data_IF_364959687192
#
_entry.id   IF_364959687192
#
_cell.length_a   1.000
_cell.length_b   1.000
_cell.length_c   1.000
_cell.angle_alpha   90.00
_cell.angle_beta   90.00
_cell.angle_gamma   90.00
#
_symmetry.space_group_name_H-M   'P 1'
#
loop_
_entity.id
_entity.type
_entity.pdbx_description
1 polymer ?
#
# COMPACT_ATOMS: atom_id res chain seq x y z
N UNK A 1 11.24 -11.24 22.98
CA UNK A 1 10.47 -11.64 21.62
C UNK A 1 11.60 -11.37 20.59
N UNK A 2 12.47 -10.01 20.87
CA UNK A 2 13.85 -10.22 19.36
C UNK A 2 14.64 -10.98 19.92
N UNK A 3 15.23 -11.27 20.84
CA UNK A 3 16.52 -12.13 21.35
C UNK A 3 16.43 -13.50 21.15
N UNK A 4 15.05 -13.98 21.29
CA UNK A 4 14.73 -15.63 21.46
C UNK A 4 13.72 -15.95 19.96
N UNK A 5 13.12 -15.06 19.24
CA UNK A 5 12.51 -15.54 18.00
C UNK A 5 12.53 -14.41 16.49
N UNK A 6 13.68 -13.91 16.90
CA UNK A 6 14.04 -12.80 15.83
C UNK A 6 12.77 -11.85 15.19
N UNK A 7 11.79 -11.40 16.36
CA UNK A 7 10.24 -10.91 16.28
C UNK A 7 10.43 -9.61 16.61
N UNK A 8 10.51 -8.41 16.02
CA UNK A 8 10.58 -6.88 16.49
C UNK A 8 8.70 -6.99 16.80
N UNK A 9 8.52 -5.81 17.78
CA UNK A 9 7.23 -5.59 18.03
C UNK A 9 7.24 -3.99 17.80
N UNK A 10 6.32 -3.31 16.59
CA UNK A 10 5.98 -2.28 16.29
C UNK A 10 4.80 -1.64 16.27
N UNK A 11 4.52 -0.25 17.04
CA UNK A 11 3.15 -0.16 17.00
C UNK A 11 2.97 0.98 16.04
N UNK A 12 2.13 0.77 15.59
CA UNK A 12 1.38 1.62 14.25
C UNK A 12 0.33 2.47 14.22
N UNK A 13 -0.19 2.40 15.42
CA UNK A 13 -1.52 3.67 16.29
C UNK A 13 -0.88 3.20 17.41
N UNK A 14 -0.88 5.08 17.84
CA UNK A 14 -0.77 4.60 19.45
C UNK A 14 -2.00 5.27 19.93
N UNK A 15 -2.85 5.62 19.30
CA UNK A 15 -4.28 6.15 19.75
C UNK A 15 -4.70 5.12 20.31
N UNK A 16 -4.83 3.55 19.38
CA UNK A 16 -5.53 2.55 19.69
C UNK A 16 -4.64 1.57 19.89
N UNK A 17 -3.43 1.56 20.33
CA UNK A 17 -2.62 0.53 20.65
C UNK A 17 -2.33 -0.57 19.64
N UNK A 18 -2.44 -0.67 17.99
CA UNK A 18 -2.02 -1.43 17.34
C UNK A 18 -0.98 -1.72 17.17
N UNK A 19 -0.01 -2.99 17.20
CA UNK A 19 0.86 -3.57 16.90
C UNK A 19 0.97 -4.03 15.82
N UNK A 20 2.77 -4.01 15.20
CA UNK A 20 2.81 -5.55 13.71
C UNK A 20 3.89 -5.85 14.29
N UNK A 21 3.98 -7.39 13.98
CA UNK A 21 5.34 -8.24 14.52
C UNK A 21 6.68 -8.22 12.71
N UNK A 22 7.48 -7.69 12.73
CA UNK A 22 8.15 -7.67 12.06
C UNK A 22 9.33 -8.30 12.23
N UNK A 23 9.84 -9.76 11.56
CA UNK A 23 10.97 -9.96 11.17
C UNK A 23 12.49 -9.59 11.35
N UNK A 24 12.89 -10.17 11.72
CA UNK A 24 14.70 -9.13 12.10
C UNK A 24 15.56 -11.05 12.06
N UNK A 25 15.36 -12.07 11.24
CA UNK A 25 15.56 -13.35 11.68
C UNK A 25 16.81 -12.63 10.01
N UNK A 26 17.63 -13.46 10.16
CA UNK A 26 18.57 -13.56 8.99
C UNK A 26 17.94 -14.75 8.08
N UNK A 27 18.26 -14.11 6.63
CA UNK A 27 16.92 -15.00 5.84
C UNK A 27 18.22 -16.63 5.85
N UNK A 28 16.49 -17.43 4.64
CA UNK A 28 17.39 -19.12 4.91
C UNK A 28 17.77 -19.15 3.30
N UNK A 29 18.96 -20.02 2.85
CA UNK A 29 19.26 -19.72 1.27
C UNK A 29 18.10 -19.93 0.48
N UNK A 30 17.23 -20.93 0.99
CA UNK A 30 16.01 -21.07 -0.06
C UNK A 30 15.00 -20.32 -0.52
N UNK A 31 15.02 -18.92 0.23
CA UNK A 31 14.06 -17.95 0.41
C UNK A 31 14.04 -16.77 -0.42
N UNK A 32 14.77 -16.95 -1.56
CA UNK A 32 14.83 -15.85 -2.86
C UNK A 32 13.89 -15.68 -3.58
N UNK A 33 13.42 -16.75 -3.89
CA UNK A 33 11.71 -16.76 -4.61
C UNK A 33 10.98 -15.81 -4.19
N UNK A 34 10.65 -16.59 -2.63
CA UNK A 34 10.02 -15.87 -1.52
C UNK A 34 9.80 -14.27 -1.79
N UNK A 35 11.51 -14.53 -1.78
CA UNK A 35 11.87 -12.84 -1.90
C UNK A 35 11.44 -12.09 -2.71
N UNK A 36 11.69 -12.32 -4.36
CA UNK A 36 11.35 -11.60 -5.33
C UNK A 36 9.54 -11.40 -5.17
N UNK A 37 8.99 -12.78 -4.93
CA UNK A 37 7.58 -12.64 -4.64
C UNK A 37 7.04 -11.29 -3.84
N UNK A 38 7.44 -11.13 -2.94
CA UNK A 38 7.17 -10.13 -1.47
C UNK A 38 7.28 -9.00 -2.26
N UNK A 39 8.99 -8.99 -2.52
CA UNK A 39 9.09 -7.40 -3.37
C UNK A 39 8.23 -6.92 -4.37
N UNK A 40 8.04 -7.95 -5.47
CA UNK A 40 6.68 -8.26 -6.14
C UNK A 40 5.69 -6.97 -5.66
N UNK A 41 5.22 -8.01 -4.56
CA UNK A 41 3.64 -7.30 -3.78
C UNK A 41 4.18 -5.99 -2.95
N UNK A 42 5.04 -5.78 -2.85
CA UNK A 42 5.52 -4.20 -2.30
C UNK A 42 5.52 -3.47 -3.27
N UNK A 43 5.94 -3.72 -4.16
CA UNK A 43 6.16 -2.59 -5.63
C UNK A 43 4.95 -2.51 -6.00
N UNK A 44 3.59 -3.76 -6.45
CA UNK A 44 2.09 -3.17 -6.50
C UNK A 44 1.32 -2.71 -5.46
N UNK A 45 1.73 -2.49 -4.04
CA UNK A 45 1.41 -2.11 -2.65
C UNK A 45 1.92 -0.65 -3.22
N UNK A 46 3.08 -0.30 -3.29
CA UNK A 46 3.85 1.20 -3.55
C UNK A 46 3.12 1.38 -5.08
N UNK A 47 2.39 1.31 -5.85
CA UNK A 47 1.82 1.39 -7.14
C UNK A 47 0.14 2.35 -6.69
N UNK A 48 -0.53 0.96 -5.42
CA UNK A 48 -1.62 1.36 -5.41
C UNK A 48 -1.75 2.15 -3.89
N UNK A 49 -0.79 2.82 -3.23
CA UNK A 49 -0.97 3.63 -2.19
C UNK A 49 -0.22 5.29 -2.87
N UNK A 50 0.67 5.16 -4.34
CA UNK A 50 0.57 6.30 -4.74
C UNK A 50 -0.88 6.92 -5.61
N UNK A 51 -1.19 5.95 -6.08
CA UNK A 51 -2.35 6.16 -6.64
C UNK A 51 -3.69 6.84 -5.72
N UNK A 52 -3.90 6.05 -4.76
CA UNK A 52 -4.62 6.59 -3.64
C UNK A 52 -4.34 7.93 -3.22
N UNK A 53 -3.07 8.22 -3.48
CA UNK A 53 -2.35 9.92 -2.84
C UNK A 53 -2.47 10.62 -3.65
N UNK A 54 -2.57 10.10 -5.04
CA UNK A 54 -2.57 11.17 -6.63
C UNK A 54 -3.80 11.50 -6.51
N UNK A 55 -5.42 10.73 -6.09
CA UNK A 55 -6.12 11.26 -5.99
C UNK A 55 -6.98 11.96 -4.66
N UNK A 56 -5.74 12.18 -4.33
CA UNK A 56 -6.32 13.08 -2.69
C UNK A 56 -6.38 12.32 -1.46
N UNK A 57 -5.70 11.54 -1.50
CA UNK A 57 -5.62 10.20 -0.26
C UNK A 57 -6.78 9.60 0.03
N UNK A 58 -8.00 9.42 -1.31
CA UNK A 58 -8.78 8.30 -1.02
C UNK A 58 -9.25 8.10 -2.60
N UNK A 59 -9.69 7.04 -2.90
CA UNK A 59 -9.67 6.51 -4.23
C UNK A 59 -10.90 5.95 -3.92
N UNK A 60 -12.37 5.62 -4.93
CA UNK A 60 -13.05 4.45 -4.82
C UNK A 60 -12.64 3.36 -5.48
N UNK A 61 -13.10 2.20 -4.68
CA UNK A 61 -12.78 0.41 -5.16
C UNK A 61 -12.88 0.81 -6.79
N UNK A 62 -13.51 0.81 -7.12
CA UNK A 62 -13.62 0.61 -8.76
C UNK A 62 -12.84 1.53 -9.37
N UNK A 63 -11.95 2.63 -8.89
CA UNK A 63 -11.42 3.61 -9.47
C UNK A 63 -9.86 2.73 -8.91
N UNK A 64 -9.81 2.15 -8.10
CA UNK A 64 -8.50 1.12 -8.12
C UNK A 64 -8.40 -0.06 -8.76
N UNK A 65 -9.44 -0.73 -8.92
CA UNK A 65 -9.53 -1.65 -9.65
C UNK A 65 -9.45 -1.66 -11.63
N UNK A 66 -9.86 -0.08 -11.41
CA UNK A 66 -10.34 0.08 -12.88
C UNK A 66 -8.19 0.43 -13.47
N UNK A 67 -8.01 1.30 -12.36
CA UNK A 67 -6.13 1.30 -12.74
C UNK A 67 -5.51 0.10 -12.19
N UNK A 68 -5.64 -0.91 -11.76
CA UNK A 68 -4.42 -2.19 -11.78
C UNK A 68 -4.98 -2.41 -12.87
N UNK A 69 -6.53 -2.65 -13.92
CA UNK A 69 -6.62 -3.22 -15.24
C UNK A 69 -5.59 -2.79 -16.11
N UNK A 70 -5.54 -1.27 -16.25
CA UNK A 70 -4.91 -0.70 -17.01
C UNK A 70 -3.31 -0.88 -16.82
N UNK A 71 -2.75 -1.67 -15.93
CA UNK A 71 -1.40 -1.70 -15.57
C UNK A 71 -1.60 -3.63 -15.62
N UNK A 72 -2.45 -4.18 -16.74
CA UNK A 72 -2.79 -5.82 -16.95
C UNK A 72 -2.65 -6.33 -15.42
N UNK A 73 -3.20 -5.85 -14.16
CA UNK A 73 -3.00 -6.66 -13.28
C UNK A 73 -4.75 -6.55 -13.45
N UNK A 74 -5.17 -8.03 -13.19
CA UNK A 74 -6.85 -7.91 -13.37
C UNK A 74 -7.34 -8.81 -12.01
N UNK A 75 -8.42 -8.29 -10.97
CA UNK A 75 -8.35 -8.85 -10.04
C UNK A 75 -10.08 -10.40 -10.21
N UNK A 76 -9.94 -10.69 -11.15
CA UNK A 76 -10.71 -11.76 -11.23
C UNK A 76 -10.33 -12.57 -11.79
N UNK A 77 -8.72 -12.89 -12.36
CA UNK A 77 -7.90 -14.17 -12.69
C UNK A 77 -6.69 -14.27 -11.47
N UNK A 78 -5.98 -15.27 -11.42
CA UNK A 78 -5.12 -15.88 -10.60
C UNK A 78 -3.93 -14.81 -11.82
N UNK A 79 -2.81 -14.17 -11.03
CA UNK A 79 -1.67 -13.38 -12.04
C UNK A 79 -0.39 -14.05 -11.25
N UNK A 80 0.60 -14.57 -12.05
CA UNK A 80 1.77 -15.34 -11.97
C UNK A 80 2.52 -15.10 -11.10
N UNK A 81 2.34 -13.48 -10.87
CA UNK A 81 3.03 -13.04 -9.81
C UNK A 81 2.73 -12.54 -8.61
N UNK A 82 1.17 -11.94 -8.45
CA UNK A 82 0.21 -11.83 -7.63
C UNK A 82 -0.32 -13.06 -6.91
N UNK A 83 -0.70 -13.81 -7.51
CA UNK A 83 -1.41 -14.90 -7.43
C UNK A 83 -2.77 -14.48 -7.38
N UNK A 84 -3.68 -14.28 -6.38
CA UNK A 84 -5.37 -13.72 -6.40
C UNK A 84 -4.92 -12.43 -5.51
N UNK A 85 -5.50 -11.13 -6.30
CA UNK A 85 -5.09 -10.03 -6.80
C UNK A 85 -5.63 -9.35 -5.79
N UNK A 86 -7.29 -9.90 -6.12
CA UNK A 86 -8.52 -9.11 -5.13
C UNK A 86 -8.44 -9.46 -3.83
N UNK A 87 -7.93 -11.01 -3.30
CA UNK A 87 -7.12 -11.45 -2.10
C UNK A 87 -6.21 -10.58 -1.71
N UNK A 88 -5.22 -10.40 -2.48
CA UNK A 88 -4.15 -9.44 -1.64
C UNK A 88 -4.42 -7.72 -1.57
N UNK A 89 -5.33 -7.24 -2.46
CA UNK A 89 -5.63 -6.40 -2.11
C UNK A 89 -6.55 -5.61 -0.93
N UNK A 90 -7.27 -6.58 -0.66
CA UNK A 90 -8.92 -6.80 0.04
C UNK A 90 -8.66 -7.70 1.56
N UNK A 91 -7.49 -8.32 1.95
CA UNK A 91 -7.40 -9.20 2.22
C UNK A 91 -5.99 -8.87 2.76
N UNK A 92 -5.06 -9.31 2.14
CA UNK A 92 -3.66 -9.24 2.58
C UNK A 92 -3.34 -7.51 3.20
N UNK A 93 -3.02 -6.67 2.00
CA UNK A 93 -2.74 -5.45 2.34
C UNK A 93 -3.33 -4.51 3.57
N UNK A 94 -4.62 -5.14 3.72
CA UNK A 94 -5.78 -4.89 4.59
C UNK A 94 -5.16 -5.20 6.24
N UNK A 95 -5.20 -6.13 6.06
CA UNK A 95 -4.51 -7.00 7.23
C UNK A 95 -3.27 -6.52 7.76
N UNK A 96 -2.56 -6.32 7.08
CA UNK A 96 -1.26 -5.99 6.65
C UNK A 96 -1.23 -4.29 7.42
N UNK A 97 -2.17 -3.85 7.36
CA UNK A 97 -2.65 -2.13 8.49
C UNK A 97 -1.95 -1.22 6.97
N UNK A 98 -1.80 -1.60 5.73
CA UNK A 98 -1.31 -1.00 4.80
C UNK A 98 -2.39 -0.51 4.17
N UNK A 99 -3.61 -1.15 3.81
CA UNK A 99 -4.91 -0.05 3.28
C UNK A 99 -6.35 -0.29 4.34
N UNK A 100 -6.61 0.88 4.32
CA UNK A 100 -8.32 0.95 5.09
C UNK A 100 -9.15 1.17 3.85
N UNK A 101 -9.87 0.21 4.33
CA UNK A 101 -11.84 0.46 3.56
C UNK A 101 -12.55 0.47 4.31
N UNK A 102 -13.39 1.84 3.82
CA UNK A 102 -14.41 2.46 4.30
C UNK A 102 -15.53 2.23 3.80
N UNK A 103 -17.07 2.33 4.41
CA UNK A 103 -17.70 2.68 2.85
C UNK A 103 -18.01 4.14 2.80
N UNK A 104 -18.80 4.93 1.62
CA UNK A 104 -19.02 5.92 1.29
C UNK A 104 -20.14 6.26 1.81
N UNK A 105 -20.18 7.62 2.80
CA UNK A 105 -21.82 7.99 3.36
C UNK A 105 -22.29 8.70 2.34
N UNK A 106 -23.66 7.59 2.30
CA UNK A 106 -24.79 8.37 1.44
C UNK A 106 -24.56 7.89 -0.16
N UNK A 107 -24.51 6.72 -0.28
CA UNK A 107 -24.55 5.76 -2.05
C UNK A 107 -25.53 4.65 -2.04
N UNK A 108 -26.08 4.78 -2.89
CA UNK A 108 -27.02 3.82 -2.61
C UNK A 108 -26.84 3.26 -4.48
N UNK A 109 -26.35 1.99 -4.27
CA UNK A 109 -25.98 0.84 -3.64
C UNK A 109 -24.75 1.52 -2.72
N UNK A 110 -24.19 0.63 -1.27
CA UNK A 110 -23.20 1.13 -0.50
C UNK A 110 -21.62 1.00 -1.56
N UNK A 111 -20.94 1.74 -1.77
CA UNK A 111 -19.74 2.22 -2.30
C UNK A 111 -18.84 2.20 -1.62
N UNK A 112 -17.58 1.87 -1.68
CA UNK A 112 -16.31 1.66 -0.70
C UNK A 112 -15.15 2.46 -1.59
N UNK A 113 -14.39 2.76 -0.05
CA UNK A 113 -13.06 3.52 -0.51
C UNK A 113 -11.83 3.00 0.27
N UNK A 114 -10.80 2.92 -0.66
CA UNK A 114 -9.66 2.92 -0.25
C UNK A 114 -8.55 4.29 0.42
N UNK A 115 -7.99 4.13 1.65
CA UNK A 115 -7.22 5.25 1.98
C UNK A 115 -6.01 4.50 3.19
N UNK A 116 -4.84 5.11 2.62
CA UNK A 116 -4.07 4.65 3.55
C UNK A 116 -4.36 4.11 4.87
N UNK A 117 -3.21 2.78 5.64
CA UNK A 117 -3.54 2.16 7.02
C UNK A 117 -2.43 3.07 7.24
N UNK A 118 -2.58 2.83 8.68
CA UNK A 118 -1.22 3.15 9.98
C UNK A 118 0.01 2.83 9.24
N UNK A 119 -0.35 1.25 9.08
CA UNK A 119 1.23 0.80 8.47
C UNK A 119 1.80 1.85 7.12
N UNK A 120 1.05 2.16 6.35
CA UNK A 120 1.71 2.78 5.41
C UNK A 120 2.01 4.02 5.55
N UNK A 121 1.43 4.60 6.46
CA UNK A 121 2.07 6.13 7.16
C UNK A 121 3.27 6.04 8.02
N UNK A 122 4.00 4.96 8.59
CA UNK A 122 4.79 4.53 9.58
C UNK A 122 5.88 4.48 8.18
N UNK A 123 6.05 3.25 7.21
CA UNK A 123 6.88 2.85 6.10
C UNK A 123 7.20 3.66 5.18
N UNK A 124 6.36 4.45 5.06
CA UNK A 124 6.35 5.63 3.70
C UNK A 124 5.55 6.88 4.10
N UNK A 125 6.62 7.78 3.54
CA UNK A 125 5.50 8.85 3.16
C UNK A 125 4.79 9.75 1.72
N UNK A 126 4.46 10.35 2.09
CA UNK A 126 3.66 11.12 0.91
C UNK A 126 4.37 11.58 -0.28
N UNK A 127 5.36 12.11 -0.06
CA UNK A 127 6.76 12.95 -0.62
C UNK A 127 7.70 11.48 -1.19
N UNK A 128 7.84 10.18 -0.58
CA UNK A 128 7.95 9.31 -0.95
C UNK A 128 7.25 9.04 -2.40
N UNK A 129 6.32 8.40 -2.08
CA UNK A 129 5.23 8.24 -2.99
C UNK A 129 4.83 9.13 -4.05
N UNK A 130 4.90 10.29 -4.20
CA UNK A 130 4.98 11.23 -5.22
C UNK A 130 6.34 11.44 -5.95
N UNK A 131 7.73 11.14 -4.95
CA UNK A 131 9.04 11.13 -6.08
C UNK A 131 9.13 10.06 -6.52
N UNK A 132 8.17 8.63 -6.26
CA UNK A 132 8.10 7.29 -7.09
C UNK A 132 7.33 7.57 -8.48
N UNK A 133 6.25 8.25 -8.13
CA UNK A 133 5.26 8.67 -9.33
C UNK A 133 6.07 9.44 -10.54
N UNK A 134 6.95 10.54 -10.02
CA UNK A 134 7.69 11.44 -10.80
C UNK A 134 8.77 11.08 -11.54
N UNK A 135 9.16 9.80 -10.74
CA UNK A 135 10.02 8.75 -11.69
C UNK A 135 10.11 8.20 -12.42
N UNK A 136 8.69 7.26 -12.56
CA UNK A 136 7.92 6.65 -13.47
C UNK A 136 7.53 7.39 -14.93
N UNK A 137 6.92 8.74 -14.72
CA UNK A 137 6.65 9.56 -15.59
C UNK A 137 7.41 10.49 -16.38
N UNK A 138 9.04 10.32 -15.69
CA UNK A 138 9.85 11.43 -16.19
C UNK A 138 9.80 13.00 -15.65
N UNK A 139 8.97 12.94 -14.96
CA UNK A 139 8.81 14.63 -14.53
C UNK A 139 9.34 14.85 -13.07
N UNK A 140 9.35 16.18 -13.04
CA UNK A 140 9.71 16.86 -11.16
C UNK A 140 8.64 17.00 -10.55
N UNK A 141 8.52 16.36 -9.22
CA UNK A 141 7.11 16.17 -8.14
C UNK A 141 6.42 17.39 -8.06
N UNK A 142 7.19 18.63 -8.48
CA UNK A 142 6.16 20.09 -8.65
C UNK A 142 5.57 20.17 -9.88
N UNK A 143 5.39 19.05 -10.73
CA UNK A 143 4.31 19.21 -11.61
C UNK A 143 2.98 18.99 -10.89
N UNK A 144 2.82 18.25 -9.88
CA UNK A 144 1.58 18.17 -9.51
C UNK A 144 1.36 18.74 -8.03
N UNK A 145 1.35 20.54 -8.26
CA UNK A 145 1.25 21.05 -7.47
C UNK A 145 0.67 20.97 -6.03
N UNK A 146 -0.75 20.25 -6.16
CA UNK A 146 -1.73 20.27 -4.94
C UNK A 146 -0.76 19.01 -4.69
N UNK A 147 -0.45 17.96 -5.01
CA UNK A 147 0.44 16.57 -4.07
C UNK A 147 1.36 17.05 -3.93
N UNK A 148 2.49 18.27 -4.39
CA UNK A 148 3.97 18.32 -4.27
C UNK A 148 3.09 19.36 -2.67
N UNK A 149 2.23 20.59 -2.42
CA UNK A 149 2.67 20.92 -1.27
C UNK A 149 1.91 20.26 0.14
N UNK A 150 0.68 19.00 -0.05
CA UNK A 150 0.35 18.19 0.58
C UNK A 150 1.82 17.17 1.17
N UNK A 151 2.39 16.84 0.42
CA UNK A 151 3.25 16.09 0.55
C UNK A 151 4.92 16.66 1.61
N UNK A 152 4.41 17.83 1.50
CA UNK A 152 5.71 18.71 2.36
C UNK A 152 4.79 19.10 3.53
N UNK A 153 3.60 19.06 4.02
CA UNK A 153 3.24 19.01 4.90
C UNK A 153 3.83 18.20 6.00
N UNK A 154 3.61 18.54 7.12
CA UNK A 154 4.41 17.28 8.68
C UNK A 154 3.33 16.40 8.85
N UNK A 155 3.88 15.49 9.38
CA UNK A 155 3.00 14.50 9.59
C UNK A 155 1.76 14.81 10.37
#
# INVERSE_FOLDING_TARGET
LPQVFGLQLVEIDTKHHVYILVSTLPRAEGDNLRQDEQTAKLGLLAVILSFIFMKGNSAKDGAVWEFLRRLRVHPGERHEVFGDVRKLVMEEFVRQKYLDISPIPLTDPVEFKFQWGPRAAKETSRREMLRFVATIQGKEPSFWTSQFKEAEEPP
#
